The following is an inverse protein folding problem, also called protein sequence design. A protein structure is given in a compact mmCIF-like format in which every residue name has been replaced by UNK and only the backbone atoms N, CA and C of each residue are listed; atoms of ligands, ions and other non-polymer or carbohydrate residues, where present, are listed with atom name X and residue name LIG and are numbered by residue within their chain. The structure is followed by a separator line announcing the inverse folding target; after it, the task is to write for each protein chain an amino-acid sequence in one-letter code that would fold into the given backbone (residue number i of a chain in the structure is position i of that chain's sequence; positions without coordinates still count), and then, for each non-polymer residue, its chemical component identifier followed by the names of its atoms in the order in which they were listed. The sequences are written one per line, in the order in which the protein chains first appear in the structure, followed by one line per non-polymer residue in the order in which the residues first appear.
data_IF_090714999158
#
_entry.id   IF_090714999158
#
_cell.length_a   1.000
_cell.length_b   1.000
_cell.length_c   1.000
_cell.angle_alpha   90.00
_cell.angle_beta   90.00
_cell.angle_gamma   90.00
#
_symmetry.space_group_name_H-M   'P 1'
#
loop_
_entity.id
_entity.type
_entity.pdbx_description
1 polymer ?
#
# COMPACT_ATOMS: atom_id res chain seq x y z
N UNK A 1 8.88 -3.71 11.36
CA UNK A 1 7.49 -2.74 11.34
C UNK A 1 6.43 -3.62 11.74
N UNK A 2 5.28 -3.62 12.59
CA UNK A 2 3.82 -4.75 12.80
C UNK A 2 3.25 -4.62 11.86
N UNK A 3 2.89 -5.31 10.55
CA UNK A 3 1.53 -5.35 10.12
C UNK A 3 0.60 -5.80 10.33
N UNK A 4 -0.87 -5.49 10.78
CA UNK A 4 -1.95 -6.26 10.23
C UNK A 4 -2.99 -5.81 9.18
N UNK A 5 -3.91 -7.20 8.84
CA UNK A 5 -4.68 -6.99 7.90
C UNK A 5 -5.71 -8.56 8.20
N UNK A 6 -7.06 -8.26 7.63
CA UNK A 6 -7.85 -9.00 7.38
C UNK A 6 -7.23 -10.28 6.18
N UNK A 7 -6.83 -11.36 6.92
CA UNK A 7 -6.54 -12.38 5.91
C UNK A 7 -7.37 -12.48 4.30
N UNK A 8 -8.68 -12.68 5.24
CA UNK A 8 -9.88 -12.58 4.12
C UNK A 8 -9.71 -11.97 2.86
N UNK A 9 -9.12 -10.34 3.47
CA UNK A 9 -9.43 -9.56 2.61
C UNK A 9 -8.25 -9.53 1.58
N UNK A 10 -6.77 -9.94 2.26
CA UNK A 10 -5.83 -10.07 2.05
C UNK A 10 -5.90 -10.88 0.73
N UNK A 11 -6.95 -12.70 0.81
CA UNK A 11 -6.75 -13.63 -0.35
C UNK A 11 -7.64 -12.81 -1.62
N UNK A 12 -9.03 -12.08 -0.75
CA UNK A 12 -9.79 -11.43 -1.67
C UNK A 12 -8.57 -10.40 -2.76
N UNK A 13 -7.84 -9.33 -2.14
CA UNK A 13 -6.73 -8.77 -2.82
C UNK A 13 -6.26 -9.67 -3.92
N UNK A 14 -5.37 -10.25 -3.41
CA UNK A 14 -4.47 -11.43 -4.13
C UNK A 14 -5.51 -11.94 -5.61
N UNK A 15 -6.86 -12.11 -5.33
CA UNK A 15 -7.48 -12.92 -6.93
C UNK A 15 -7.88 -11.16 -7.46
N UNK A 16 -8.16 -10.53 -6.66
CA UNK A 16 -8.31 -9.15 -7.88
C UNK A 16 -7.55 -8.62 -8.23
N UNK A 17 -6.18 -8.48 -7.52
CA UNK A 17 -5.06 -7.15 -7.95
C UNK A 17 -3.85 -8.48 -8.14
N UNK A 18 -3.62 -9.42 -8.32
CA UNK A 18 -2.61 -10.39 -8.33
C UNK A 18 -1.70 -10.19 -6.98
N UNK A 19 -1.86 -9.53 -5.77
CA UNK A 19 -0.94 -9.32 -4.87
C UNK A 19 -2.07 -9.27 -3.17
N UNK A 20 -1.31 -10.43 -2.35
CA UNK A 20 -1.70 -10.26 -1.15
C UNK A 20 -1.04 -9.62 -0.04
N UNK A 21 -1.60 -8.90 0.80
CA UNK A 21 -1.08 -8.39 2.01
C UNK A 21 0.02 -8.59 2.75
N UNK A 22 0.52 -9.89 2.26
CA UNK A 22 2.01 -10.31 3.07
C UNK A 22 3.05 -9.87 2.60
N UNK A 23 3.26 -9.89 0.94
CA UNK A 23 3.67 -9.76 -0.05
C UNK A 23 3.75 -8.10 -0.30
N UNK A 24 2.26 -7.47 -0.31
CA UNK A 24 2.82 -5.95 -0.23
C UNK A 24 3.51 -5.60 0.64
N UNK A 25 3.82 -6.15 1.88
CA UNK A 25 4.57 -5.49 3.07
C UNK A 25 5.99 -4.96 2.27
N UNK A 26 6.65 -5.62 1.40
CA UNK A 26 7.51 -4.86 0.42
C UNK A 26 8.03 -3.69 0.38
N UNK A 27 6.28 -2.75 0.09
CA UNK A 27 5.98 -1.56 -0.24
C UNK A 27 7.23 -0.89 0.93
N UNK A 28 7.26 -1.14 2.22
CA UNK A 28 8.08 -0.75 3.15
C UNK A 28 9.58 -1.09 3.36
N UNK A 29 10.34 -1.59 1.96
CA UNK A 29 11.43 -1.50 1.74
C UNK A 29 12.31 -0.76 0.76
N UNK A 30 11.10 -0.36 -0.11
CA UNK A 30 11.19 0.99 -0.84
C UNK A 30 11.35 2.13 0.04
N UNK A 31 12.70 2.76 -0.46
CA UNK A 31 13.21 3.32 0.30
C UNK A 31 12.87 5.32 -0.16
N UNK A 32 12.52 5.06 -1.52
CA UNK A 32 12.05 6.40 -2.41
C UNK A 32 10.46 6.37 -2.08
N UNK A 33 9.52 5.27 -1.30
CA UNK A 33 8.15 5.15 -1.23
C UNK A 33 7.95 6.36 -0.72
N UNK A 34 6.51 6.85 -1.58
CA UNK A 34 5.53 8.36 -1.36
C UNK A 34 4.52 7.81 -0.24
N UNK A 35 3.91 8.34 0.99
CA UNK A 35 2.98 8.41 1.61
C UNK A 35 2.37 9.40 1.68
N UNK A 36 0.83 9.52 1.46
CA UNK A 36 -0.25 10.95 1.31
C UNK A 36 -0.97 10.45 2.13
N UNK A 37 -1.02 11.86 3.11
CA UNK A 37 -2.50 11.62 3.97
C UNK A 37 -4.08 11.89 3.06
N UNK A 38 -4.70 10.49 3.33
CA UNK A 38 -6.33 10.72 2.82
C UNK A 38 -6.86 11.63 3.48
N UNK A 39 -7.89 12.72 2.93
CA UNK A 39 -9.16 13.24 3.56
C UNK A 39 -10.46 12.27 3.90
N UNK A 40 -10.42 11.71 5.29
CA UNK A 40 -11.16 10.91 5.42
C UNK A 40 -11.39 10.48 6.55
N UNK A 41 -12.73 10.63 7.69
CA UNK A 41 -13.03 10.47 8.87
C UNK A 41 -12.49 9.80 9.59
N UNK A 42 -12.02 8.59 9.41
CA UNK A 42 -10.57 7.65 10.21
C UNK A 42 -8.95 8.09 9.44
N UNK A 43 -8.05 8.58 9.56
CA UNK A 43 -7.11 8.77 8.83
C UNK A 43 -6.31 7.28 8.30
N UNK A 44 -6.45 7.77 7.01
CA UNK A 44 -6.26 7.21 5.87
C UNK A 44 -4.78 7.24 5.09
N UNK A 45 -4.16 6.27 4.71
CA UNK A 45 -2.40 7.14 3.95
C UNK A 45 -2.90 5.91 2.78
N UNK A 46 -2.19 6.74 1.52
CA UNK A 46 -1.52 6.26 0.09
C UNK A 46 -0.08 5.74 0.03
N UNK A 47 0.18 4.82 -0.19
CA UNK A 47 1.59 4.46 0.00
C UNK A 47 1.74 4.25 -1.01
N UNK A 48 2.69 4.60 -1.60
CA UNK A 48 3.26 4.53 -3.41
C UNK A 48 4.69 3.95 -3.06
N UNK A 49 4.72 3.05 -4.34
CA UNK A 49 6.22 2.56 -4.02
C UNK A 49 6.33 1.23 -4.69
N UNK A 50 7.49 0.32 -5.00
CA UNK A 50 7.83 -0.56 -5.91
C UNK A 50 8.24 -1.93 -5.51
N UNK A 51 7.64 -2.95 -6.04
CA UNK A 51 7.99 -4.20 -5.99
C UNK A 51 8.41 -4.85 -6.92
N UNK A 52 9.87 -5.07 -7.32
CA UNK A 52 10.38 -5.29 -8.00
C UNK A 52 10.53 -4.17 -9.94
N UNK A 53 9.97 -4.82 -10.74
CA UNK A 53 9.73 -3.36 -11.88
C UNK A 53 8.57 -2.98 -11.45
N UNK A 54 7.83 -3.11 -10.77
CA UNK A 54 6.27 -2.67 -10.52
C UNK A 54 5.58 -2.07 -9.96
N UNK A 55 5.31 -0.57 -9.93
CA UNK A 55 4.57 0.13 -8.81
C UNK A 55 3.09 -0.74 -8.65
N UNK A 56 3.16 0.16 -7.19
CA UNK A 56 1.71 -0.49 -6.38
C UNK A 56 1.35 0.56 -5.50
N UNK A 57 0.71 0.77 -5.04
CA UNK A 57 -0.39 1.63 -4.40
C UNK A 57 -0.66 0.71 -3.30
N UNK A 58 -0.89 1.23 -1.90
CA UNK A 58 -1.52 0.63 -0.47
C UNK A 58 -1.85 1.57 0.18
N UNK A 59 -3.53 1.28 0.06
CA UNK A 59 -4.68 2.19 1.49
C UNK A 59 -3.83 1.51 2.61
N UNK A 60 -3.66 2.70 3.57
CA UNK A 60 -3.34 1.69 5.17
C UNK A 60 -4.23 2.93 6.15
N UNK A 61 -4.33 2.55 6.64
CA UNK A 61 -4.36 3.54 8.59
C UNK A 61 -3.17 2.75 9.42
N UNK A 62 -3.00 3.71 10.88
CA UNK A 62 -2.30 3.58 11.58
C UNK A 62 -2.58 3.21 12.75
N UNK A 63 -2.45 2.38 13.66
CA UNK A 63 -3.45 2.00 14.75
C UNK A 63 -2.27 0.94 15.49
N UNK A 64 -2.39 1.95 16.94
CA UNK A 64 -1.68 1.48 18.00
C UNK A 64 -0.25 1.27 17.54
N UNK A 65 0.73 2.14 16.83
CA UNK A 65 1.96 1.74 16.13
C UNK A 65 2.26 0.84 15.33
N UNK A 66 0.67 0.05 14.68
CA UNK A 66 1.08 -1.08 13.85
C UNK A 66 0.10 -0.12 12.38
N UNK A 67 0.82 -1.26 11.20
CA UNK A 67 0.44 -0.74 9.78
C UNK A 67 -0.72 -1.33 9.55
N UNK A 68 -1.33 -1.17 9.43
CA UNK A 68 -3.27 -1.84 8.78
C UNK A 68 -3.06 -1.73 7.43
N UNK A 69 -3.38 -2.66 6.71
CA UNK A 69 -3.43 -2.92 5.32
C UNK A 69 -4.52 -2.92 4.55
N UNK A 70 -5.32 -1.90 4.17
CA UNK A 70 -7.02 -1.83 3.80
C UNK A 70 -7.18 -2.29 2.49
N UNK A 71 -5.86 -1.99 1.14
CA UNK A 71 -6.16 -2.36 0.15
C UNK A 71 -4.83 -2.57 -1.01
N UNK A 72 -4.66 -3.08 -1.45
CA UNK A 72 -3.27 -2.96 -2.37
C UNK A 72 -4.14 -2.95 -3.78
N UNK A 73 -3.39 -2.02 -4.71
CA UNK A 73 -3.38 -2.36 -6.28
C UNK A 73 -2.10 -1.60 -7.05
N UNK A 74 -2.46 -2.13 -8.48
CA UNK A 74 -1.72 -1.45 -9.09
C UNK A 74 -1.59 -0.19 -9.11
N UNK A 75 -0.54 0.91 -8.88
CA UNK A 75 -0.14 2.46 -8.79
C UNK A 75 -1.19 3.07 -10.65
N UNK A 76 -1.73 3.87 -9.91
CA UNK A 76 -2.32 4.63 -11.29
C UNK A 76 -1.67 5.16 -11.82
N UNK A 77 -1.46 5.92 -13.03
CA UNK A 77 -0.68 6.84 -13.81
C UNK A 77 -0.04 8.37 -13.14
N UNK A 78 -0.81 8.33 -12.96
CA UNK A 78 -0.64 9.82 -11.93
C UNK A 78 -0.08 9.23 -10.61
N UNK A 79 0.00 8.25 -10.15
CA UNK A 79 0.52 7.80 -8.46
C UNK A 79 2.15 7.48 -9.34
N UNK A 80 2.59 7.07 -10.64
CA UNK A 80 3.32 6.56 -10.67
C UNK A 80 4.52 7.62 -11.34
N UNK A 81 3.67 8.63 -11.88
CA UNK A 81 3.99 9.90 -11.98
C UNK A 81 4.73 10.87 -11.19
N UNK A 82 4.06 10.60 -9.88
CA UNK A 82 4.29 11.06 -8.68
C UNK A 82 5.53 10.63 -8.02
N UNK A 83 5.74 9.11 -8.12
CA UNK A 83 6.62 8.14 -7.67
C UNK A 83 7.79 8.80 -8.42
N UNK A 84 7.75 8.46 -9.35
CA UNK A 84 9.33 8.81 -10.42
C UNK A 84 9.62 10.21 -10.71
N UNK A 85 8.89 11.54 -10.18
CA UNK A 85 9.19 12.34 -9.99
C UNK A 85 9.83 13.22 -8.69
N UNK A 86 10.08 12.06 -7.98
CA UNK A 86 10.65 12.53 -6.59
C UNK A 86 12.04 12.39 -6.45
#
# INVERSE_FOLDING_TARGET
MEFEFDPQKSQTNKEKQGIDFDKAQVLWEDVDRIEIPARTEEPRFLVIGKIGEKHWSAVITYREGRVRIISVRRARREEVALYEGR
#
